data_IF_925308456327
#
_entry.id   IF_925308456327
#
_cell.length_a   1.000
_cell.length_b   1.000
_cell.length_c   1.000
_cell.angle_alpha   90.00
_cell.angle_beta   90.00
_cell.angle_gamma   90.00
#
_symmetry.space_group_name_H-M   'P 1'
#
loop_
_entity.id
_entity.type
_entity.pdbx_description
1 polymer ?
#
# COMPACT_ATOMS: atom_id res chain seq x y z
N UNK A 1 -9.35 9.56 -8.18
CA UNK A 1 -9.11 7.93 -7.80
C UNK A 1 -7.91 7.35 -8.92
N UNK A 2 -7.17 7.18 -8.37
CA UNK A 2 -5.60 6.24 -8.97
C UNK A 2 -5.39 5.04 -8.63
N UNK A 3 -4.75 3.99 -9.72
CA UNK A 3 -4.47 2.59 -9.21
C UNK A 3 -3.21 3.09 -9.15
N UNK A 4 -2.65 2.39 -7.49
CA UNK A 4 -1.17 2.48 -7.07
C UNK A 4 -0.97 0.88 -6.83
N UNK A 5 0.45 0.23 -7.05
CA UNK A 5 1.04 -0.40 -7.18
C UNK A 5 1.83 0.05 -5.73
N UNK A 6 2.06 -0.81 -4.97
CA UNK A 6 3.45 -0.81 -3.58
C UNK A 6 4.07 -1.76 -3.08
N UNK A 7 4.87 -1.60 -3.55
CA UNK A 7 6.08 -2.87 -2.76
C UNK A 7 6.61 -2.35 -2.13
N UNK A 8 6.57 -3.25 -1.09
CA UNK A 8 7.31 -3.03 0.93
C UNK A 8 5.77 -2.46 1.20
N UNK A 9 5.91 -3.00 2.61
CA UNK A 9 4.44 -3.35 3.40
C UNK A 9 5.13 -3.17 5.15
N UNK A 10 6.23 -3.17 5.21
CA UNK A 10 7.22 -2.92 6.52
C UNK A 10 6.47 -2.01 7.35
N UNK A 11 7.34 -1.48 7.98
CA UNK A 11 7.18 -0.08 9.49
C UNK A 11 6.76 1.16 8.33
N UNK A 12 7.36 1.12 7.47
CA UNK A 12 6.90 2.54 6.74
C UNK A 12 5.77 2.40 5.73
N UNK A 13 6.18 1.40 4.90
CA UNK A 13 5.87 0.85 3.60
C UNK A 13 4.02 1.00 4.21
N UNK A 14 3.73 0.05 4.87
CA UNK A 14 1.69 -0.61 4.85
C UNK A 14 1.55 0.81 5.33
N UNK A 15 1.97 1.97 6.69
CA UNK A 15 1.06 2.99 7.12
C UNK A 15 0.88 3.96 5.43
N UNK A 16 1.76 4.12 4.59
CA UNK A 16 1.51 4.76 3.61
C UNK A 16 0.91 4.36 1.96
N UNK A 17 1.01 3.02 2.42
CA UNK A 17 -0.43 2.17 1.40
C UNK A 17 -1.92 2.42 2.36
N UNK A 18 -1.54 1.94 3.25
CA UNK A 18 -3.26 2.64 4.26
C UNK A 18 -3.85 4.14 3.95
N UNK A 19 -2.64 4.89 4.07
CA UNK A 19 -3.38 6.62 3.71
C UNK A 19 -4.02 6.75 2.03
N UNK A 20 -2.89 5.91 1.35
CA UNK A 20 -3.00 6.13 -0.26
C UNK A 20 -4.36 5.47 -0.36
N UNK A 21 -5.36 4.41 0.46
CA UNK A 21 -6.41 3.98 0.63
C UNK A 21 -7.96 4.42 1.10
N UNK A 22 -7.35 5.20 2.51
CA UNK A 22 -8.28 6.29 2.99
C UNK A 22 -8.54 7.92 2.31
N UNK A 23 -7.56 8.19 1.27
CA UNK A 23 -7.46 8.88 0.69
C UNK A 23 -8.75 8.69 -0.83
N UNK A 24 -8.57 7.31 -0.69
CA UNK A 24 -9.65 7.16 -2.16
C UNK A 24 -8.77 6.82 -3.32
N UNK A 25 -7.67 6.26 -3.27
CA UNK A 25 -6.84 5.53 -4.25
C UNK A 25 -6.85 3.64 -4.02
N UNK A 26 -7.23 2.96 -5.52
CA UNK A 26 -7.08 2.09 -5.51
C UNK A 26 -5.76 1.36 -5.54
N UNK A 27 -5.65 0.57 -4.16
CA UNK A 27 -3.76 0.40 -3.88
C UNK A 27 -3.67 -0.88 -3.86
N UNK A 28 -2.78 -1.74 -4.39
CA UNK A 28 -2.23 -2.92 -4.68
C UNK A 28 -0.92 -2.99 -4.06
N UNK A 29 -1.16 -3.67 -2.96
CA UNK A 29 0.25 -4.01 -2.00
C UNK A 29 1.25 -5.46 -2.22
N UNK A 30 2.43 -5.13 -2.49
CA UNK A 30 3.41 -6.49 -2.54
C UNK A 30 4.46 -6.63 -1.63
N UNK A 31 4.60 -7.26 -0.85
CA UNK A 31 5.91 -7.70 -0.28
C UNK A 31 6.69 -9.02 -0.11
N UNK A 32 7.60 -9.10 0.23
CA UNK A 32 8.00 -10.70 0.04
C UNK A 32 7.81 -11.28 1.22
N UNK A 33 7.86 -10.47 2.48
CA UNK A 33 7.34 -11.16 3.75
C UNK A 33 5.77 -11.71 3.23
N UNK A 34 5.63 -13.06 3.59
CA UNK A 34 4.27 -13.61 3.94
C UNK A 34 3.14 -12.62 4.75
N UNK A 35 2.30 -12.49 4.89
CA UNK A 35 1.17 -11.79 6.01
C UNK A 35 0.87 -12.52 7.51
#
# INVERSE_FOLDING_TARGET
MSKVAFVGLGNMGGPMAANLVKAGHDVWGFDLSEA
#
